data_IF_086372135077
#
_entry.id   IF_086372135077
#
_cell.length_a   1.000
_cell.length_b   1.000
_cell.length_c   1.000
_cell.angle_alpha   90.00
_cell.angle_beta   90.00
_cell.angle_gamma   90.00
#
_symmetry.space_group_name_H-M   'P 1'
#
loop_
_entity.id
_entity.type
_entity.pdbx_description
1 polymer ?
#
# COMPACT_ATOMS: atom_id res chain seq x y z
N UNK A 1 7.92 -20.46 9.17
CA UNK A 1 7.70 -20.01 8.12
C UNK A 1 8.74 -19.54 7.59
N UNK A 2 7.86 -18.56 6.08
CA UNK A 2 8.74 -18.39 5.08
C UNK A 2 9.14 -16.89 5.78
N UNK A 3 10.47 -16.48 5.71
CA UNK A 3 10.98 -14.93 6.28
C UNK A 3 10.53 -14.00 5.15
N UNK A 4 10.14 -13.17 6.31
CA UNK A 4 9.40 -11.81 5.55
C UNK A 4 10.66 -11.38 4.27
N UNK A 5 10.27 -11.11 2.87
CA UNK A 5 10.96 -10.43 2.48
C UNK A 5 11.10 -8.67 3.05
N UNK A 6 10.43 -8.32 3.39
CA UNK A 6 10.47 -6.78 4.28
C UNK A 6 9.47 -6.72 5.44
N UNK A 7 9.96 -6.21 6.15
CA UNK A 7 9.42 -6.09 7.47
C UNK A 7 9.60 -4.88 8.36
N UNK A 8 8.16 -4.13 8.68
CA UNK A 8 7.92 -2.87 8.64
C UNK A 8 8.01 -2.62 10.57
N UNK A 9 8.28 -1.88 11.15
CA UNK A 9 8.64 -1.75 12.95
C UNK A 9 8.19 -0.19 13.15
N UNK A 10 7.31 -0.44 13.78
CA UNK A 10 6.32 0.97 14.10
C UNK A 10 7.11 2.32 13.47
N UNK A 11 6.63 1.69 11.80
CA UNK A 11 6.64 3.40 10.90
C UNK A 11 6.08 4.49 11.33
N UNK A 12 6.42 5.48 11.55
CA UNK A 12 6.03 6.97 11.48
C UNK A 12 6.76 7.65 10.61
N UNK A 13 5.84 8.63 10.14
CA UNK A 13 6.28 9.42 9.23
C UNK A 13 5.34 10.69 9.42
N UNK A 14 5.54 11.86 9.95
CA UNK A 14 5.46 13.33 10.54
C UNK A 14 6.15 14.35 8.78
N UNK A 15 4.88 15.15 9.03
CA UNK A 15 5.29 16.60 7.99
C UNK A 15 5.40 17.97 8.82
N UNK A 16 5.98 18.57 8.91
CA UNK A 16 5.77 19.83 9.39
C UNK A 16 4.87 20.53 8.74
N UNK A 17 3.84 21.58 8.87
CA UNK A 17 3.11 22.17 9.28
C UNK A 17 2.96 23.80 9.58
N UNK A 18 3.08 24.94 8.74
CA UNK A 18 3.24 26.23 9.58
C UNK A 18 4.01 26.77 9.03
N UNK A 19 4.60 28.19 9.37
CA UNK A 19 5.75 28.76 9.38
C UNK A 19 6.17 29.50 10.76
N UNK A 20 7.73 29.45 10.77
CA UNK A 20 8.60 29.80 11.86
C UNK A 20 7.72 30.74 12.67
N UNK A 21 6.64 31.61 12.45
CA UNK A 21 5.99 32.30 13.30
C UNK A 21 4.59 31.74 13.87
N UNK A 22 4.28 30.76 13.83
CA UNK A 22 2.94 29.98 14.01
C UNK A 22 2.77 28.98 15.25
N UNK A 23 3.96 28.75 15.59
CA UNK A 23 3.88 27.06 15.93
C UNK A 23 4.48 26.20 14.61
N UNK A 24 4.64 25.24 15.16
CA UNK A 24 5.15 23.67 14.45
C UNK A 24 3.82 23.10 14.61
N UNK A 25 2.92 22.66 13.65
CA UNK A 25 2.12 21.63 13.96
C UNK A 25 2.82 20.40 13.06
N UNK A 26 2.10 19.18 12.99
CA UNK A 26 2.46 17.84 12.40
C UNK A 26 1.66 17.11 11.66
N UNK A 27 1.38 17.17 10.50
CA UNK A 27 0.46 15.74 9.63
C UNK A 27 1.00 14.38 10.30
N UNK A 28 0.23 13.77 10.85
CA UNK A 28 1.06 12.69 11.20
C UNK A 28 0.48 11.27 10.20
N UNK A 29 0.85 11.65 8.81
CA UNK A 29 0.63 11.27 7.87
C UNK A 29 0.85 9.32 7.61
N UNK A 30 2.03 8.97 8.71
CA UNK A 30 1.87 7.34 9.07
C UNK A 30 2.20 7.61 10.37
N UNK A 31 1.48 6.57 11.86
CA UNK A 31 1.56 6.75 12.59
C UNK A 31 1.47 4.92 13.35
N UNK A 32 3.15 4.52 13.98
CA UNK A 32 2.52 3.60 14.70
C UNK A 32 1.89 2.16 13.25
N UNK A 33 2.56 2.21 12.46
CA UNK A 33 2.60 1.07 11.67
C UNK A 33 3.21 0.12 11.52
N UNK A 34 3.40 -1.12 11.07
CA UNK A 34 3.85 -2.58 11.40
C UNK A 34 3.10 -3.48 10.49
N UNK A 35 3.66 -4.07 9.57
CA UNK A 35 3.87 -5.10 8.86
C UNK A 35 4.54 -6.29 8.42
N UNK A 36 4.03 -7.14 7.86
CA UNK A 36 5.50 -7.83 7.15
C UNK A 36 4.45 -8.12 5.48
N UNK A 37 5.58 -8.11 4.57
CA UNK A 37 5.60 -8.72 2.99
C UNK A 37 6.29 -9.77 3.21
N UNK A 38 5.01 -10.86 2.48
CA UNK A 38 5.61 -12.00 2.27
C UNK A 38 6.32 -12.70 0.94
N UNK A 39 6.98 -13.59 0.52
CA UNK A 39 7.45 -13.78 -0.90
C UNK A 39 6.10 -14.49 -1.20
N UNK A 40 5.67 -13.99 -2.40
CA UNK A 40 4.86 -14.64 -3.31
C UNK A 40 3.57 -14.18 -3.06
N UNK A 41 3.26 -13.12 -1.92
CA UNK A 41 1.73 -12.98 -1.40
C UNK A 41 1.86 -11.22 -2.50
N UNK A 42 0.55 -11.21 -2.06
CA UNK A 42 0.01 -9.40 -2.27
C UNK A 42 -0.90 -9.38 -0.76
N UNK A 43 -0.35 -8.38 -0.45
CA UNK A 43 -0.99 -7.65 0.88
C UNK A 43 -1.22 -6.19 0.59
N UNK A 44 -2.68 -6.56 0.24
CA UNK A 44 -3.55 -5.21 0.18
C UNK A 44 -3.56 -4.02 1.03
N UNK A 45 -3.27 -2.48 1.05
CA UNK A 45 -3.15 -1.25 1.72
C UNK A 45 -4.37 -0.47 1.66
N UNK A 46 -5.60 -0.22 2.28
CA UNK A 46 -6.63 0.23 1.26
C UNK A 46 -7.65 0.80 2.50
N UNK A 47 -8.10 1.96 2.24
CA UNK A 47 -8.61 3.12 3.36
C UNK A 47 -8.73 3.94 2.54
N UNK A 48 -9.60 5.32 2.78
CA UNK A 48 -9.74 6.62 2.23
C UNK A 48 -8.73 7.10 1.53
N UNK A 49 -8.92 8.48 0.69
CA UNK A 49 -8.15 9.33 0.31
C UNK A 49 -7.28 10.04 1.54
N UNK A 50 -6.09 10.21 1.25
CA UNK A 50 -5.62 10.89 2.49
C UNK A 50 -5.03 10.24 3.89
N UNK A 51 -5.28 8.70 3.88
CA UNK A 51 -5.05 7.61 4.85
C UNK A 51 -4.12 7.90 5.17
N UNK A 52 -2.90 7.90 4.53
CA UNK A 52 -1.24 7.80 4.60
C UNK A 52 -0.77 6.46 3.59
N UNK A 53 -1.72 6.13 2.81
CA UNK A 53 -1.10 4.97 2.00
C UNK A 53 0.20 5.43 1.12
N UNK A 54 0.22 6.29 0.13
CA UNK A 54 1.20 6.38 -0.46
C UNK A 54 2.29 7.12 0.02
N UNK A 55 1.87 7.72 1.47
CA UNK A 55 3.35 7.84 2.20
C UNK A 55 3.54 6.69 2.48
N UNK A 56 3.07 5.40 2.96
CA UNK A 56 3.33 4.05 3.28
C UNK A 56 4.54 3.30 2.36
N UNK A 57 4.01 3.24 0.95
CA UNK A 57 4.52 2.93 -0.15
C UNK A 57 5.95 3.98 -0.29
N UNK A 58 6.02 4.80 -0.66
CA UNK A 58 6.83 6.36 -0.50
C UNK A 58 8.33 5.77 0.33
N UNK A 59 7.96 5.50 1.93
CA UNK A 59 8.64 5.30 2.51
C UNK A 59 9.24 3.86 2.27
N UNK A 60 8.85 2.70 2.07
CA UNK A 60 9.15 1.35 1.67
C UNK A 60 10.03 1.77 0.23
N UNK A 61 9.72 2.71 -0.37
CA UNK A 61 10.65 2.78 -1.86
C UNK A 61 11.75 3.57 -1.27
N UNK A 62 11.92 4.00 0.27
CA UNK A 62 13.25 5.09 0.20
C UNK A 62 12.83 6.70 -0.84
N UNK A 63 12.20 6.83 -0.54
CA UNK A 63 11.58 8.02 -1.60
C UNK A 63 11.52 9.11 -0.10
N UNK A 64 11.37 9.04 1.13
CA UNK A 64 11.01 9.65 2.16
C UNK A 64 11.49 8.91 3.50
N UNK A 65 12.26 9.49 4.49
CA UNK A 65 12.76 8.74 5.57
C UNK A 65 12.00 8.91 6.58
N UNK A 66 11.63 7.87 7.19
CA UNK A 66 10.98 7.96 9.06
C UNK A 66 11.12 9.13 9.55
N UNK A 67 10.20 9.27 9.93
CA UNK A 67 10.24 10.15 11.35
C UNK A 67 10.91 8.86 12.53
N UNK A 68 9.88 7.55 12.83
CA UNK A 68 10.29 7.08 13.76
C UNK A 68 9.78 5.66 13.23
N UNK A 69 10.62 4.92 13.73
CA UNK A 69 10.22 3.19 13.28
C UNK A 69 11.52 2.96 12.30
N UNK A 70 10.98 1.61 12.22
CA UNK A 70 12.01 0.88 10.74
C UNK A 70 11.61 0.06 9.58
N UNK A 71 12.35 -0.15 8.56
CA UNK A 71 11.75 -0.93 7.60
C UNK A 71 13.47 -1.68 7.66
N UNK A 72 12.81 -3.22 7.56
CA UNK A 72 13.55 -4.22 7.43
C UNK A 72 13.73 -5.14 5.84
N UNK A 73 15.08 -5.14 5.59
CA UNK A 73 14.63 -6.18 4.23
C UNK A 73 15.68 -7.46 4.27
N UNK A 74 15.17 -8.40 4.50
CA UNK A 74 15.68 -9.73 4.90
C UNK A 74 16.56 -9.92 5.88
N UNK A 75 16.06 -9.35 6.89
CA UNK A 75 16.53 -8.81 8.51
C UNK A 75 17.57 -7.83 8.59
N UNK A 76 17.96 -7.52 7.88
CA UNK A 76 19.02 -5.84 8.01
C UNK A 76 17.91 -4.81 7.55
N UNK A 77 18.10 -3.63 8.76
CA UNK A 77 17.35 -2.47 8.94
C UNK A 77 18.16 -1.52 7.49
N UNK A 78 16.86 -1.53 6.68
CA UNK A 78 16.95 -0.54 5.72
C UNK A 78 16.84 0.96 5.71
N UNK A 79 16.38 1.46 6.78
CA UNK A 79 16.02 2.34 6.84
C UNK A 79 16.88 3.64 7.98
N UNK A 80 17.39 4.46 7.47
CA UNK A 80 18.06 5.03 8.24
C UNK A 80 19.64 6.12 7.52
N UNK A 81 20.01 7.44 8.14
CA UNK A 81 20.94 8.32 7.32
C UNK A 81 22.42 7.62 7.03
N UNK A 82 22.54 6.66 7.95
CA UNK A 82 23.74 5.80 7.58
C UNK A 82 24.43 4.92 6.11
N UNK A 83 22.92 4.63 5.55
CA UNK A 83 22.72 3.71 4.02
C UNK A 83 23.94 4.61 3.26
N UNK A 84 24.56 3.91 2.52
CA UNK A 84 25.55 4.37 1.54
C UNK A 84 25.12 4.49 0.37
N UNK A 85 25.46 5.03 -1.07
CA UNK A 85 24.88 5.40 -1.90
C UNK A 85 24.46 4.36 -2.95
N UNK A 86 25.37 2.85 -2.28
CA UNK A 86 25.77 1.61 -2.85
C UNK A 86 24.47 0.92 -2.14
N UNK A 87 24.50 0.87 -0.91
CA UNK A 87 23.27 0.43 0.16
C UNK A 87 21.69 0.79 -0.55
N UNK A 88 21.51 2.05 -1.13
CA UNK A 88 20.59 2.50 -1.56
C UNK A 88 20.41 1.71 -2.97
N UNK A 89 20.89 1.32 -3.67
CA UNK A 89 21.00 1.09 -4.67
C UNK A 89 20.59 -0.04 -5.01
N UNK A 90 21.38 -0.84 -4.32
CA UNK A 90 20.96 -2.51 -3.87
C UNK A 90 19.79 -2.35 -3.53
N UNK A 91 19.24 -1.62 -2.13
CA UNK A 91 17.88 -1.90 -1.84
C UNK A 91 16.51 -1.73 -3.06
N UNK A 92 17.00 -0.24 -3.81
CA UNK A 92 16.06 0.20 -4.99
C UNK A 92 16.27 -1.24 -6.16
N UNK A 93 16.92 -2.44 -6.61
CA UNK A 93 17.17 -3.05 -6.91
C UNK A 93 15.79 -4.59 -6.81
N UNK A 94 16.10 -4.18 -5.55
CA UNK A 94 15.14 -5.40 -4.79
C UNK A 94 13.57 -4.84 -4.11
N UNK A 95 13.73 -3.33 -4.72
CA UNK A 95 12.11 -2.71 -3.95
C UNK A 95 11.81 -1.93 -5.11
N UNK A 96 11.11 -2.11 -5.66
CA UNK A 96 10.50 -1.66 -7.04
C UNK A 96 9.31 -0.48 -6.59
N UNK A 97 8.29 0.21 -7.35
CA UNK A 97 7.59 1.37 -6.98
C UNK A 97 7.34 1.41 -8.15
N UNK A 98 5.77 1.06 -8.57
CA UNK A 98 4.97 1.78 -9.78
C UNK A 98 4.20 2.48 -9.39
N UNK A 99 3.93 3.87 -9.97
CA UNK A 99 3.22 5.29 -9.36
C UNK A 99 1.66 5.14 -9.86
N UNK A 100 1.16 5.71 -9.57
CA UNK A 100 -0.86 6.31 -9.84
C UNK A 100 -0.64 6.46 -11.00
N UNK A 101 0.01 7.49 -11.46
CA UNK A 101 -0.13 8.23 -12.71
C UNK A 101 0.86 7.80 -13.65
N UNK A 102 0.55 7.01 -14.80
CA UNK A 102 1.63 6.26 -15.65
C UNK A 102 2.39 7.16 -17.16
N UNK A 103 1.36 8.96 -16.66
CA UNK A 103 1.60 9.75 -17.78
C UNK A 103 2.93 10.46 -16.80
N UNK A 104 2.71 10.71 -15.44
CA UNK A 104 3.79 11.25 -15.18
C UNK A 104 5.06 10.39 -14.66
N UNK A 105 4.99 9.41 -14.51
CA UNK A 105 5.90 8.42 -14.91
C UNK A 105 6.91 7.92 -15.71
N UNK A 106 6.39 8.71 -16.88
CA UNK A 106 7.35 8.46 -18.32
C UNK A 106 7.93 9.39 -18.80
N UNK A 107 9.29 9.94 -18.96
CA UNK A 107 9.43 10.70 -19.95
C UNK A 107 8.89 10.84 -20.73
N UNK A 108 7.60 11.86 -21.51
CA UNK A 108 7.43 12.29 -22.78
C UNK A 108 8.41 11.88 -24.21
N UNK A 109 9.74 12.35 -24.08
CA UNK A 109 10.32 12.81 -24.82
C UNK A 109 11.74 11.52 -24.91
N UNK A 110 11.11 10.54 -24.14
CA UNK A 110 12.13 9.45 -24.25
C UNK A 110 11.00 8.45 -25.29
N UNK A 111 11.48 7.31 -25.56
CA UNK A 111 11.04 5.96 -25.77
C UNK A 111 10.59 4.65 -24.80
N UNK A 112 10.08 4.12 -25.20
CA UNK A 112 9.31 3.13 -24.64
C UNK A 112 10.68 2.06 -24.21
N UNK A 113 11.68 1.96 -25.29
CA UNK A 113 13.15 1.32 -25.20
C UNK A 113 14.00 2.28 -24.15
N UNK A 114 13.73 3.20 -24.08
CA UNK A 114 14.64 3.96 -23.41
C UNK A 114 14.95 3.78 -21.69
N UNK A 115 12.76 3.99 -21.47
CA UNK A 115 12.13 3.80 -19.80
C UNK A 115 12.93 2.34 -19.37
N UNK A 116 12.77 1.30 -20.01
CA UNK A 116 13.33 -0.36 -19.63
C UNK A 116 14.34 -0.31 -19.98
N UNK A 117 15.44 0.23 -20.40
CA UNK A 117 17.05 -0.26 -21.03
C UNK A 117 17.28 0.62 -19.36
N UNK A 118 17.27 1.69 -19.35
CA UNK A 118 17.86 2.66 -18.11
C UNK A 118 18.06 2.08 -17.07
N UNK A 119 17.07 1.14 -16.08
CA UNK A 119 17.17 0.17 -15.35
C UNK A 119 18.57 -0.72 -14.95
N UNK A 120 18.07 -1.16 -16.38
CA UNK A 120 19.09 -2.30 -16.79
C UNK A 120 20.39 -2.13 -16.85
N UNK A 121 20.64 -0.88 -16.93
CA UNK A 121 22.22 -0.30 -17.53
C UNK A 121 22.55 0.19 -15.88
N UNK A 122 21.77 1.00 -15.21
CA UNK A 122 22.05 1.06 -13.91
C UNK A 122 22.38 0.27 -13.02
N UNK A 123 21.36 -0.64 -12.55
CA UNK A 123 21.75 -2.50 -12.10
C UNK A 123 22.68 -2.92 -12.78
N UNK A 124 23.27 -2.78 -14.09
CA UNK A 124 24.21 -4.09 -14.88
C UNK A 124 23.74 -5.02 -14.69
N UNK A 125 21.89 -5.93 -14.94
CA UNK A 125 21.65 -6.94 -14.68
C UNK A 125 21.85 -7.69 -16.00
N UNK A 126 21.96 -7.27 -17.21
CA UNK A 126 22.68 -8.03 -18.41
C UNK A 126 23.76 -7.16 -19.07
N UNK A 127 24.57 -8.01 -19.81
CA UNK A 127 25.72 -7.38 -20.39
C UNK A 127 25.22 -6.35 -21.92
N UNK A 128 25.91 -5.29 -21.94
CA UNK A 128 25.30 -4.03 -23.34
C UNK A 128 24.88 -5.01 -24.12
N UNK A 129 25.12 -5.84 -25.14
CA UNK A 129 24.65 -6.52 -26.39
C UNK A 129 23.53 -7.39 -26.02
N UNK A 130 22.90 -7.88 -25.07
CA UNK A 130 21.70 -8.34 -24.53
C UNK A 130 20.76 -7.51 -23.94
N UNK A 131 21.18 -6.63 -23.95
CA UNK A 131 19.93 -5.02 -23.33
C UNK A 131 18.81 -5.01 -24.04
N UNK A 132 18.88 -5.42 -25.82
CA UNK A 132 17.99 -4.99 -26.66
C UNK A 132 16.91 -6.89 -26.67
N UNK A 133 17.16 -7.64 -26.60
CA UNK A 133 16.55 -8.85 -26.04
C UNK A 133 15.76 -8.65 -25.15
N UNK A 134 16.57 -8.16 -24.33
CA UNK A 134 15.44 -8.28 -22.52
C UNK A 134 14.67 -7.13 -22.58
N UNK A 135 14.70 -5.94 -23.15
CA UNK A 135 13.80 -5.14 -23.47
C UNK A 135 12.60 -5.82 -23.87
N UNK A 136 12.91 -6.55 -24.64
CA UNK A 136 12.08 -6.83 -26.02
C UNK A 136 11.14 -8.45 -24.96
N UNK A 137 11.80 -9.33 -24.25
CA UNK A 137 11.57 -9.89 -23.17
C UNK A 137 10.90 -9.53 -22.20
N UNK A 138 10.93 -8.35 -21.55
CA UNK A 138 9.93 -8.19 -20.37
C UNK A 138 8.78 -7.14 -21.26
N UNK A 139 9.07 -6.41 -22.69
CA UNK A 139 7.70 -6.34 -23.35
C UNK A 139 6.60 -7.20 -23.35
N UNK A 140 7.05 -8.29 -23.59
CA UNK A 140 6.35 -9.49 -23.94
C UNK A 140 5.90 -9.95 -22.73
N UNK A 141 6.23 -10.04 -21.71
CA UNK A 141 5.99 -10.53 -20.08
C UNK A 141 5.07 -9.38 -19.82
N UNK A 142 4.54 -8.01 -20.33
CA UNK A 142 3.45 -7.40 -19.87
C UNK A 142 2.45 -7.19 -21.17
N UNK A 143 2.53 -8.04 -21.59
CA UNK A 143 1.31 -8.79 -22.75
C UNK A 143 1.71 -7.60 -23.64
N UNK A 144 2.62 -6.80 -24.08
CA UNK A 144 2.74 -5.67 -25.14
C UNK A 144 3.61 -6.46 -26.16
N UNK A 145 2.83 -6.63 -27.38
CA UNK A 145 3.43 -7.20 -28.71
C UNK A 145 3.10 -6.54 -30.12
N UNK A 146 3.79 -6.54 -30.84
CA UNK A 146 4.90 -7.19 -31.29
C UNK A 146 5.49 -5.89 -30.40
N UNK A 147 7.09 -6.73 -29.35
CA UNK A 147 7.75 -6.15 -28.60
C UNK A 147 9.05 -4.68 -29.23
N UNK A 148 9.10 -5.16 -30.67
CA UNK A 148 9.93 -4.28 -31.39
C UNK A 148 9.24 -2.57 -31.66
N UNK A 149 8.15 -2.93 -32.22
CA UNK A 149 7.51 -1.88 -32.59
C UNK A 149 7.09 -1.14 -31.29
N UNK A 150 6.48 -1.87 -30.19
CA UNK A 150 6.13 -0.92 -28.34
C UNK A 150 7.48 -0.30 -28.16
N UNK A 151 8.44 -1.12 -28.60
CA UNK A 151 9.56 -0.41 -27.86
C UNK A 151 10.31 0.68 -28.71
N UNK A 152 9.80 0.62 -30.07
CA UNK A 152 10.33 2.11 -30.43
C UNK A 152 9.25 3.57 -30.51
N UNK A 153 8.08 2.98 -29.95
CA UNK A 153 7.06 4.36 -29.43
C UNK A 153 7.48 5.17 -28.62
N UNK A 154 7.05 6.52 -28.60
CA UNK A 154 6.83 7.41 -27.49
C UNK A 154 5.84 7.27 -26.36
N UNK A 155 5.78 7.51 -25.36
CA UNK A 155 4.78 7.38 -24.29
C UNK A 155 3.54 8.19 -24.79
N UNK A 156 3.14 9.26 -25.20
CA UNK A 156 1.88 9.68 -25.97
C UNK A 156 1.50 9.15 -27.06
N UNK A 157 2.05 8.24 -27.68
CA UNK A 157 2.02 7.11 -28.81
C UNK A 157 0.62 6.09 -28.31
N UNK A 158 0.73 5.81 -26.50
CA UNK A 158 0.69 4.80 -26.04
C UNK A 158 -1.10 4.87 -25.48
N UNK A 159 -1.67 4.06 -25.51
CA UNK A 159 -3.05 4.48 -24.59
C UNK A 159 -2.16 3.74 -22.61
N UNK A 160 -3.28 4.34 -21.85
CA UNK A 160 -2.93 4.51 -20.23
C UNK A 160 -2.63 3.43 -19.74
N UNK A 161 -3.61 2.05 -20.79
CA UNK A 161 -3.30 0.71 -19.93
C UNK A 161 -1.91 0.15 -20.65
N UNK A 162 -1.34 0.54 -22.32
CA UNK A 162 -0.06 0.15 -22.32
C UNK A 162 0.68 0.75 -21.52
N UNK A 163 1.04 2.33 -21.14
CA UNK A 163 1.88 2.84 -20.52
C UNK A 163 1.72 2.75 -18.98
N UNK A 164 0.86 1.86 -18.27
CA UNK A 164 1.05 1.15 -17.33
C UNK A 164 1.73 -0.08 -17.39
N UNK A 165 1.53 -0.76 -18.50
CA UNK A 165 2.41 -2.02 -18.67
C UNK A 165 3.81 -1.84 -19.13
N UNK A 166 4.05 -0.96 -19.61
CA UNK A 166 5.81 -0.11 -19.55
C UNK A 166 6.05 0.36 -18.39
N UNK A 167 5.25 0.75 -16.90
CA UNK A 167 5.70 1.31 -16.03
C UNK A 167 6.02 -0.32 -15.25
N UNK A 168 4.95 -1.19 -15.78
CA UNK A 168 5.75 -2.21 -14.98
C UNK A 168 6.90 -3.15 -15.06
N UNK A 169 6.71 -3.32 -16.74
CA UNK A 169 7.95 -3.50 -17.62
C UNK A 169 9.38 -2.91 -16.93
N UNK A 170 9.30 -1.61 -16.71
CA UNK A 170 10.15 -0.64 -15.88
C UNK A 170 10.37 -1.78 -15.05
N UNK A 171 10.10 -1.65 -13.94
CA UNK A 171 9.81 -1.92 -12.46
C UNK A 171 10.12 -3.39 -12.59
N UNK A 172 10.04 -4.47 -13.36
CA UNK A 172 10.54 -5.93 -13.33
C UNK A 172 11.60 -5.82 -14.25
N UNK A 173 12.56 -4.49 -14.90
CA UNK A 173 13.54 -5.04 -15.52
C UNK A 173 14.84 -5.08 -14.45
N UNK A 174 14.82 -4.64 -12.93
CA UNK A 174 15.70 -5.29 -12.10
C UNK A 174 15.69 -6.45 -11.08
N UNK A 175 14.71 -6.96 -11.99
CA UNK A 175 14.05 -8.66 -11.34
C UNK A 175 13.97 -8.69 -9.52
N UNK A 176 12.90 -7.51 -9.67
CA UNK A 176 12.50 -6.96 -7.73
C UNK A 176 12.04 -8.37 -7.36
N UNK A 177 12.38 -8.15 -5.56
CA UNK A 177 11.38 -9.33 -4.83
C UNK A 177 10.30 -8.54 -4.21
N UNK A 178 9.94 -7.55 -4.12
CA UNK A 178 9.09 -6.89 -3.78
C UNK A 178 8.96 -5.62 -4.80
N UNK A 179 7.09 -5.49 -5.20
CA UNK A 179 6.68 -4.11 -6.17
C UNK A 179 5.83 -3.93 -4.87
N UNK A 180 5.78 -2.33 -4.97
CA UNK A 180 5.10 -1.19 -4.39
C UNK A 180 3.93 -0.88 -5.30
N UNK A 181 2.86 -1.09 -5.73
CA UNK A 181 2.03 -0.84 -6.40
C UNK A 181 1.08 0.69 -5.59
N UNK A 182 1.49 1.42 -6.11
CA UNK A 182 0.30 2.95 -5.46
C UNK A 182 -0.61 3.24 -6.07
N UNK A 183 -1.91 2.68 -6.11
CA UNK A 183 -3.15 2.93 -7.03
C UNK A 183 -2.75 2.60 -8.54
N UNK A 184 -2.47 1.34 -8.97
CA UNK A 184 -2.10 1.18 -10.45
C UNK A 184 -2.72 1.28 -11.60
N UNK A 185 -3.83 1.21 -11.17
CA UNK A 185 -5.46 0.78 -11.74
C UNK A 185 -6.48 2.05 -11.74
N UNK A 186 -5.89 2.77 -10.82
CA UNK A 186 -7.15 3.91 -10.70
C UNK A 186 -7.84 4.80 -11.96
N UNK A 187 -6.69 5.29 -12.74
CA UNK A 187 -6.52 5.75 -14.00
C UNK A 187 -6.85 4.84 -15.28
N UNK A 188 -7.86 3.75 -15.20
CA UNK A 188 -7.37 3.14 -16.33
C UNK A 188 -9.42 2.50 -16.49
N UNK A 189 -9.68 2.36 -17.63
CA UNK A 189 -11.18 2.03 -17.67
C UNK A 189 -11.14 0.32 -17.10
N UNK A 190 -12.42 -0.18 -16.54
CA UNK A 190 -12.18 -1.67 -15.99
C UNK A 190 -12.25 -2.43 -16.73
N UNK A 191 -12.28 -2.71 -17.95
CA UNK A 191 -11.69 -4.03 -18.76
C UNK A 191 -10.31 -4.18 -18.49
N UNK A 192 -9.14 -2.90 -18.66
CA UNK A 192 -7.90 -3.31 -18.61
C UNK A 192 -7.61 -3.23 -17.23
N UNK A 193 -8.18 -2.45 -16.42
CA UNK A 193 -7.82 -2.86 -14.60
C UNK A 193 -7.36 -4.45 -14.51
N UNK A 194 -8.83 -5.27 -14.97
CA UNK A 194 -8.76 -6.94 -14.65
C UNK A 194 -7.59 -6.83 -15.19
N UNK A 195 -6.91 -6.68 -16.42
CA UNK A 195 -5.81 -7.34 -16.78
C UNK A 195 -4.85 -6.76 -16.28
N UNK A 196 -4.83 -5.82 -16.06
CA UNK A 196 -3.42 -5.26 -14.87
C UNK A 196 -3.51 -6.22 -13.70
N UNK A 197 -4.54 -6.25 -12.65
CA UNK A 197 -4.51 -7.25 -11.86
C UNK A 197 -4.14 -9.14 -12.14
N UNK A 198 -4.51 -9.55 -13.58
CA UNK A 198 -4.09 -10.81 -14.09
C UNK A 198 -2.44 -10.60 -13.82
N UNK A 199 -2.30 -9.54 -14.86
CA UNK A 199 -0.59 -9.92 -14.99
C UNK A 199 0.10 -9.49 -13.20
N UNK A 200 -0.12 -9.24 -12.41
CA UNK A 200 0.09 -9.04 -11.19
C UNK A 200 -0.21 -10.64 -10.61
N UNK A 201 -0.92 -11.12 -10.88
CA UNK A 201 -1.16 -12.40 -10.38
C UNK A 201 -0.51 -13.40 -10.70
N UNK A 202 -0.27 -13.33 -12.16
CA UNK A 202 0.43 -13.95 -12.92
C UNK A 202 2.13 -13.61 -12.16
N UNK A 203 2.30 -12.71 -12.33
CA UNK A 203 4.07 -12.22 -11.86
C UNK A 203 4.32 -12.75 -10.28
N UNK A 204 3.49 -12.70 -9.32
CA UNK A 204 2.83 -13.12 -8.03
C UNK A 204 3.69 -14.64 -8.29
N UNK A 205 2.78 -15.48 -9.05
CA UNK A 205 2.94 -17.13 -9.58
C UNK A 205 3.96 -17.46 -10.11
N UNK A 206 4.50 -16.45 -11.17
CA UNK A 206 5.53 -17.21 -11.75
C UNK A 206 6.97 -16.67 -10.90
N UNK A 207 7.11 -15.36 -10.95
CA UNK A 207 8.24 -14.97 -9.97
C UNK A 207 8.17 -14.54 -8.82
N UNK A 208 7.53 -15.47 -7.81
CA UNK A 208 7.72 -15.46 -6.85
C UNK A 208 7.65 -13.88 -5.75
N UNK A 209 7.31 -12.86 -6.52
CA UNK A 209 7.17 -11.19 -5.80
C UNK A 209 6.18 -10.96 -5.05
N UNK A 210 6.43 -10.32 -3.93
CA UNK A 210 5.59 -9.78 -2.91
C UNK A 210 5.14 -8.04 -3.71
N UNK A 211 3.88 -8.32 -3.37
CA UNK A 211 3.51 -7.10 -3.66
C UNK A 211 2.95 -6.38 -2.23
N UNK A 212 3.37 -4.98 -2.39
CA UNK A 212 2.24 -4.24 -1.43
C UNK A 212 0.97 -3.35 -2.83
N UNK A 213 0.14 -3.95 -2.75
CA UNK A 213 -1.56 -3.11 -3.90
C UNK A 213 -2.09 -2.06 -2.64
N UNK A 214 -1.53 -0.86 -3.19
CA UNK A 214 -2.10 0.34 -2.93
C UNK A 214 -3.61 0.62 -3.36
N UNK A 215 -4.60 0.48 -2.57
CA UNK A 215 -5.77 0.84 -3.77
C UNK A 215 -6.72 1.53 -2.49
N UNK A 216 -8.23 2.16 -3.47
CA UNK A 216 -9.07 2.64 -2.23
C UNK A 216 -10.30 1.81 -2.50
N UNK A 217 -10.58 0.68 -3.62
CA UNK A 217 -11.13 -0.02 -4.44
C UNK A 217 -10.84 -1.84 -3.62
N UNK A 218 -11.57 -1.95 -3.12
CA UNK A 218 -12.10 -3.10 -1.88
C UNK A 218 -12.56 -4.42 -3.33
N UNK A 219 -13.00 -3.89 -3.91
CA UNK A 219 -13.29 -5.24 -4.97
C UNK A 219 -12.31 -5.49 -5.80
N UNK A 220 -11.51 -4.41 -6.00
CA UNK A 220 -9.71 -5.23 -6.62
C UNK A 220 -9.09 -6.01 -5.98
N UNK A 221 -9.06 -5.31 -4.00
CA UNK A 221 -8.41 -5.51 -3.13
C UNK A 221 -8.72 -7.25 -3.52
N UNK A 222 -10.33 -7.57 -2.56
CA UNK A 222 -10.95 -8.59 -3.05
C UNK A 222 -10.43 -9.87 -4.29
N UNK A 223 -10.28 -9.44 -4.98
CA UNK A 223 -9.95 -9.59 -6.34
C UNK A 223 -8.57 -10.78 -6.31
N UNK A 224 -7.24 -9.75 -6.00
CA UNK A 224 -6.04 -10.50 -6.19
C UNK A 224 -5.27 -10.69 -4.16
N UNK A 225 -5.42 -9.51 -3.39
CA UNK A 225 -4.97 -9.79 -2.21
C UNK A 225 -5.28 -11.11 -1.24
N UNK A 226 -3.75 -11.81 -1.16
CA UNK A 226 -4.12 -12.72 -0.28
C UNK A 226 -4.22 -11.97 1.83
N UNK A 227 -3.36 -10.96 1.64
CA UNK A 227 -4.13 -10.13 2.74
C UNK A 227 -4.49 -8.61 2.74
N UNK A 228 -5.34 -8.06 4.14
CA UNK A 228 -5.45 -7.00 3.65
C UNK A 228 -5.25 -5.95 4.51
N UNK A 229 -4.78 -5.05 5.19
CA UNK A 229 -4.79 -3.53 5.61
C UNK A 229 -5.41 -2.96 5.63
N UNK A 230 -6.32 -2.26 6.33
CA UNK A 230 -6.94 -1.08 6.12
C UNK A 230 -6.72 -0.21 7.34
N UNK A 231 -6.21 0.94 6.54
CA UNK A 231 -5.62 2.67 6.99
C UNK A 231 -6.54 3.11 7.02
N UNK A 232 -6.28 4.02 8.29
CA UNK A 232 -7.51 5.13 8.70
C UNK A 232 -6.58 5.53 9.41
N UNK A 233 -6.85 7.37 8.49
CA UNK A 233 -5.75 8.72 9.88
C UNK A 233 -4.37 8.14 9.76
N UNK A 234 -3.73 7.68 9.06
CA UNK A 234 -2.24 7.29 9.27
C UNK A 234 -1.93 6.37 10.00
N UNK A 235 -2.89 5.50 10.46
CA UNK A 235 -3.01 3.69 11.32
C UNK A 235 -3.51 2.77 11.11
N UNK A 236 -3.10 1.66 11.16
CA UNK A 236 -3.29 0.72 10.29
C UNK A 236 -4.59 0.42 11.65
N UNK A 237 -6.06 0.23 11.03
CA UNK A 237 -7.44 0.10 11.85
C UNK A 237 -7.45 -1.80 12.09
N UNK A 238 -7.25 -2.10 10.94
CA UNK A 238 -7.37 -3.59 11.02
C UNK A 238 -7.12 -4.53 9.53
N UNK A 239 -6.24 -5.61 10.43
CA UNK A 239 -5.65 -6.34 9.39
C UNK A 239 -5.93 -7.83 9.39
N UNK A 240 -5.84 -8.65 8.27
CA UNK A 240 -5.60 -9.70 8.32
C UNK A 240 -5.95 -10.58 6.98
N UNK A 241 -6.72 -12.10 6.72
CA UNK A 241 -6.12 -12.61 5.53
C UNK A 241 -8.07 -11.77 5.23
N UNK A 242 -7.40 -11.70 3.66
CA UNK A 242 -8.78 -10.53 2.95
C UNK A 242 -10.18 -11.36 2.99
N UNK A 243 -10.13 -12.57 3.26
CA UNK A 243 -11.42 -13.13 2.97
C UNK A 243 -12.42 -13.24 4.81
N UNK A 244 -10.91 -13.02 5.88
CA UNK A 244 -11.61 -13.10 7.06
C UNK A 244 -12.25 -11.30 7.27
N UNK A 245 -11.46 -10.56 6.94
CA UNK A 245 -11.45 -9.33 6.84
C UNK A 245 -13.02 -8.54 6.70
N UNK A 246 -12.81 -9.18 4.96
CA UNK A 246 -14.12 -8.77 4.26
C UNK A 246 -15.11 -9.35 4.51
N UNK A 247 -15.62 -10.37 5.06
CA UNK A 247 -16.95 -11.38 5.26
C UNK A 247 -17.03 -11.04 7.21
N UNK A 248 -16.22 -11.18 7.85
CA UNK A 248 -16.60 -10.66 9.54
C UNK A 248 -15.89 -9.46 9.92
N UNK A 249 -15.45 -8.48 9.31
CA UNK A 249 -15.12 -7.18 9.83
C UNK A 249 -15.06 -6.73 11.40
N UNK A 250 -14.00 -6.39 12.06
CA UNK A 250 -13.99 -6.28 13.45
C UNK A 250 -13.88 -4.81 13.59
N UNK A 251 -13.39 -3.97 12.88
CA UNK A 251 -13.20 -2.70 13.16
C UNK A 251 -14.57 -1.84 12.45
N UNK A 252 -15.40 -0.66 13.07
CA UNK A 252 -16.47 -0.15 12.88
C UNK A 252 -16.17 0.77 11.38
N UNK A 253 -15.01 1.13 11.05
CA UNK A 253 -14.12 1.70 9.68
C UNK A 253 -14.79 0.78 8.50
N UNK A 254 -13.88 -0.43 8.73
CA UNK A 254 -13.81 -1.73 7.52
C UNK A 254 -15.84 -1.45 7.48
N UNK A 255 -16.27 -2.21 8.54
CA UNK A 255 -18.01 -2.12 8.12
C UNK A 255 -18.45 -0.77 6.98
N UNK A 256 -18.11 -0.10 7.23
CA UNK A 256 -18.43 1.41 6.92
C UNK A 256 -17.70 1.29 5.13
N UNK A 257 -16.72 1.01 5.14
CA UNK A 257 -15.89 0.51 3.54
C UNK A 257 -17.07 -0.15 2.81
N UNK A 258 -16.64 -1.45 3.55
CA UNK A 258 -18.07 -2.49 2.99
C UNK A 258 -19.05 -1.86 2.60
N UNK A 259 -19.91 -0.85 3.12
CA UNK A 259 -21.71 -0.86 3.09
C UNK A 259 -21.32 0.35 1.88
N UNK A 260 -20.52 0.79 1.04
CA UNK A 260 -20.09 1.38 0.08
C UNK A 260 -19.65 1.12 -0.79
N UNK A 261 -19.10 -0.07 -1.00
CA UNK A 261 -19.02 -1.01 -1.95
C UNK A 261 -20.32 -1.60 -2.42
N UNK A 262 -20.90 -1.11 -3.67
CA UNK A 262 -22.27 -1.51 -4.49
C UNK A 262 -21.71 -3.65 -4.68
N UNK A 263 -23.19 -4.37 -3.95
CA UNK A 263 -23.72 -5.50 -3.67
C UNK A 263 -24.43 -5.94 -4.94
N UNK A 264 -24.32 -6.34 -5.77
CA UNK A 264 -25.57 -6.59 -6.78
C UNK A 264 -26.70 -7.29 -6.31
N UNK A 265 -25.96 -9.05 -5.30
CA UNK A 265 -26.65 -9.31 -4.98
C UNK A 265 -27.82 -9.06 -3.21
N UNK A 266 -27.23 -8.20 -2.52
CA UNK A 266 -27.84 -7.16 -1.73
C UNK A 266 -29.40 -6.20 -2.29
N UNK A 267 -30.42 -6.42 -2.30
CA UNK A 267 -31.49 -5.86 -2.71
C UNK A 267 -31.42 -4.92 -1.82
N UNK A 268 -31.84 -3.76 -1.77
CA UNK A 268 -31.75 -2.51 -0.83
C UNK A 268 -31.93 -2.69 1.00
N UNK A 269 -31.94 -3.61 1.27
CA UNK A 269 -32.28 -3.76 2.51
C UNK A 269 -30.88 -3.61 3.60
N UNK A 270 -30.10 -2.86 3.01
CA UNK A 270 -28.78 -2.62 3.90
C UNK A 270 -29.35 -2.19 5.25
N UNK A 271 -29.29 -2.48 6.55
CA UNK A 271 -29.06 -1.39 7.71
C UNK A 271 -27.89 -0.59 6.83
N UNK A 272 -28.36 0.62 6.70
CA UNK A 272 -27.33 1.89 6.45
C UNK A 272 -26.90 2.13 7.75
N UNK A 273 -25.50 2.08 8.00
CA UNK A 273 -24.76 2.56 9.20
C UNK A 273 -24.86 3.90 9.47
N UNK A 274 -25.61 4.50 10.23
CA UNK A 274 -25.65 6.04 10.38
C UNK A 274 -24.57 6.55 11.32
N UNK A 275 -23.81 7.33 10.04
CA UNK A 275 -22.40 7.75 10.22
C UNK A 275 -23.05 8.94 11.31
N UNK A 276 -22.40 9.26 12.62
CA UNK A 276 -22.67 10.60 13.13
C UNK A 276 -21.32 11.65 11.86
N UNK A 277 -22.18 12.38 11.79
CA UNK A 277 -21.14 13.13 10.66
C UNK A 277 -20.19 13.67 11.11
N UNK A 278 -19.48 13.60 10.83
CA UNK A 278 -18.01 13.94 11.05
C UNK A 278 -16.86 13.91 9.65
N UNK A 279 -16.22 14.89 9.42
CA UNK A 279 -14.71 14.95 8.88
C UNK A 279 -14.24 13.96 9.23
N UNK A 280 -13.53 13.15 7.81
CA UNK A 280 -12.13 12.47 8.32
C UNK A 280 -11.20 12.91 9.37
N UNK A 281 -10.97 12.67 10.72
CA UNK A 281 -9.96 13.58 11.31
C UNK A 281 -8.65 13.78 10.52
N UNK A 282 -8.56 15.26 10.65
CA UNK A 282 -7.40 15.85 10.24
C UNK A 282 -6.06 14.98 11.11
N UNK A 283 -5.05 14.53 10.16
CA UNK A 283 -3.94 14.00 11.08
C UNK A 283 -3.24 15.18 11.07
N UNK A 284 -3.20 15.95 11.79
CA UNK A 284 -2.84 17.13 12.05
C UNK A 284 -2.85 17.21 13.80
N UNK A 285 -1.65 17.18 14.35
CA UNK A 285 -1.53 16.82 15.81
C UNK A 285 -2.55 16.20 16.19
N UNK A 286 -2.88 14.61 16.19
CA UNK A 286 -4.03 14.43 16.76
C UNK A 286 -4.26 13.90 18.37
N UNK A 287 -5.20 14.41 18.77
CA UNK A 287 -5.44 13.98 20.17
C UNK A 287 -5.37 12.57 20.53
N UNK A 288 -5.19 12.17 21.82
CA UNK A 288 -4.90 10.78 22.47
C UNK A 288 -6.47 10.43 21.89
N UNK A 289 -6.63 8.79 21.78
CA UNK A 289 -7.99 8.63 21.41
C UNK A 289 -8.32 7.26 20.10
N UNK A 290 -8.62 7.06 20.07
CA UNK A 290 -9.34 6.47 18.70
C UNK A 290 -9.68 7.74 17.56
N UNK A 291 -8.66 7.46 16.73
CA UNK A 291 -9.15 8.66 15.50
C UNK A 291 -10.38 8.08 14.29
N UNK A 292 -11.06 7.30 14.54
CA UNK A 292 -12.31 6.95 14.60
C UNK A 292 -13.33 8.02 15.14
N UNK A 293 -13.41 8.09 16.68
CA UNK A 293 -14.02 8.28 17.07
C UNK A 293 -15.29 9.15 17.00
N UNK A 294 -14.98 10.23 16.09
CA UNK A 294 -15.73 11.31 15.82
C UNK A 294 -17.20 10.64 14.61
N UNK A 295 -16.71 9.19 13.94
CA UNK A 295 -17.39 9.21 13.20
C UNK A 295 -17.97 7.87 13.52
N UNK A 296 -17.75 7.35 14.70
CA UNK A 296 -18.07 5.82 14.77
C UNK A 296 -19.60 5.70 15.47
N UNK A 297 -20.06 4.72 15.15
CA UNK A 297 -21.54 5.04 16.01
C UNK A 297 -22.05 4.34 17.08
N UNK A 298 -20.43 3.49 17.28
CA UNK A 298 -20.37 2.39 18.35
C UNK A 298 -19.36 3.08 19.47
N UNK A 299 -18.90 4.34 19.36
CA UNK A 299 -17.87 4.79 20.57
C UNK A 299 -18.24 4.66 21.81
N UNK A 300 -17.40 4.81 22.26
CA UNK A 300 -17.87 4.83 24.23
C UNK A 300 -16.54 5.73 24.76
N UNK A 301 -16.69 6.36 25.66
CA UNK A 301 -15.99 7.16 27.02
C UNK A 301 -14.05 7.15 26.43
N UNK A 302 -13.86 5.97 26.73
CA UNK A 302 -12.82 5.14 26.49
C UNK A 302 -12.02 5.77 25.06
N UNK A 303 -12.92 5.87 24.07
CA UNK A 303 -12.40 5.74 22.76
C UNK A 303 -11.90 7.02 22.53
N UNK A 304 -12.48 8.24 23.00
CA UNK A 304 -12.26 9.65 23.29
C UNK A 304 -10.72 10.22 23.82
N UNK A 305 -10.28 9.11 24.71
CA UNK A 305 -9.12 9.54 25.53
C UNK A 305 -7.85 8.58 25.53
N UNK A 306 -8.41 6.84 25.34
CA UNK A 306 -7.40 6.42 24.74
C UNK A 306 -6.71 5.78 23.98
N UNK A 307 -5.82 5.40 23.29
CA UNK A 307 -5.41 5.29 21.44
C UNK A 307 -5.80 3.58 21.58
N UNK A 308 -6.95 2.99 21.12
CA UNK A 308 -7.00 1.48 21.06
C UNK A 308 -5.85 0.90 20.28
N UNK A 309 -4.77 0.43 20.94
CA UNK A 309 -3.93 -0.61 20.76
C UNK A 309 -4.51 -1.78 19.57
N UNK A 310 -3.25 -2.04 18.49
CA UNK A 310 -3.83 -3.23 17.41
C UNK A 310 -3.42 -4.76 18.36
N UNK A 311 -4.70 -5.03 18.44
CA UNK A 311 -4.81 -6.57 19.12
C UNK A 311 -5.55 -7.92 18.19
N UNK A 312 -4.49 -9.07 18.54
CA UNK A 312 -4.66 -10.56 17.39
C UNK A 312 -6.70 -10.84 17.50
N UNK A 313 -7.51 -10.52 17.26
CA UNK A 313 -9.07 -11.35 18.05
C UNK A 313 -9.28 -12.80 17.50
N UNK A 314 -8.59 -12.83 16.20
CA UNK A 314 -8.70 -14.06 15.51
C UNK A 314 -7.59 -14.04 15.04
N UNK A 315 -7.07 -15.59 14.76
CA UNK A 315 -5.68 -15.92 14.07
C UNK A 315 -5.55 -15.57 13.07
N UNK A 316 -4.56 -14.10 12.80
CA UNK A 316 -3.81 -13.90 11.69
C UNK A 316 -5.11 -12.35 11.95
N UNK A 317 -5.90 -12.31 12.25
CA UNK A 317 -6.81 -11.23 11.92
C UNK A 317 -6.47 -10.11 13.18
N UNK A 318 -6.53 -8.71 13.12
CA UNK A 318 -5.97 -7.74 14.17
C UNK A 318 -7.27 -6.56 14.15
N UNK A 319 -7.37 -5.99 15.05
CA UNK A 319 -8.15 -4.78 14.92
C UNK A 319 -7.84 -3.80 16.38
N UNK A 320 -7.70 -2.32 15.97
CA UNK A 320 -7.52 -1.63 16.79
C UNK A 320 -8.70 -1.24 17.71
N UNK A 321 -9.51 -1.67 18.30
CA UNK A 321 -10.95 -0.83 18.55
C UNK A 321 -10.96 -1.24 19.75
N UNK A 322 -11.79 -0.49 20.90
CA UNK A 322 -12.01 -0.88 22.05
C UNK A 322 -13.21 -1.59 22.06
N UNK A 323 -13.97 -1.65 21.35
CA UNK A 323 -15.74 -2.43 21.38
C UNK A 323 -16.04 -3.47 20.78
N UNK A 324 -15.32 -3.89 19.39
CA UNK A 324 -15.24 -4.97 18.15
C UNK A 324 -14.32 -6.24 18.61
N UNK A 325 -13.14 -6.02 19.56
CA UNK A 325 -12.36 -6.49 20.12
C UNK A 325 -12.22 -6.35 21.56
N UNK A 326 -12.95 -7.55 21.78
CA UNK A 326 -12.95 -7.62 23.57
C UNK A 326 -11.64 -8.37 23.41
N UNK A 327 -11.01 -7.24 24.38
CA UNK A 327 -9.52 -7.87 24.67
C UNK A 327 -10.20 -8.40 26.08
N UNK A 328 -10.08 -9.52 26.29
CA UNK A 328 -10.13 -10.41 27.72
C UNK A 328 -10.37 -9.71 28.93
N UNK A 329 -8.66 -8.62 28.93
CA UNK A 329 -8.73 -7.77 29.80
C UNK A 329 -9.18 -6.41 30.37
N UNK A 330 -10.58 -5.68 29.39
CA UNK A 330 -11.28 -4.87 29.56
C UNK A 330 -12.03 -5.15 30.94
N UNK A 331 -12.78 -5.91 31.32
CA UNK A 331 -13.72 -6.64 32.51
C UNK A 331 -12.44 -6.46 34.08
N UNK A 332 -11.39 -6.70 33.65
CA UNK A 332 -10.51 -6.27 34.96
C UNK A 332 -10.04 -4.66 35.23
N UNK A 333 -10.20 -4.46 34.15
CA UNK A 333 -9.54 -2.92 34.61
C UNK A 333 -10.68 -2.00 35.24
N UNK A 334 -11.96 -2.49 35.07
CA UNK A 334 -12.94 -1.51 36.08
C UNK A 334 -12.99 -1.57 37.24
N UNK A 335 -12.04 -2.35 37.91
CA UNK A 335 -12.03 -2.73 39.65
C UNK A 335 -10.83 -1.86 39.64
N UNK A 336 -9.80 -1.29 39.21
CA UNK A 336 -8.71 -0.88 39.69
C UNK A 336 -8.99 0.78 39.51
N UNK A 337 -10.16 1.47 39.28
CA UNK A 337 -10.23 2.72 39.09
C UNK A 337 -11.47 2.91 40.08
N UNK A 338 -11.61 2.54 41.19
CA UNK A 338 -12.54 3.04 42.46
C UNK A 338 -11.00 3.33 43.59
#
# INVERSE_FOLDING_TARGET
MAAASLEVRNLTKRFPIGGALRGRAYVHAVDDVSFALLPGRITALVGESGSGKSTVARLLARLYDPSDGGVFFAGEETSGSRAGRQDLLRYRSQVQIIFQDPFGSLNPVKTVRHHIERPLRIHKVVAGREIEERVHELLRTVGLVPPEDVAAKYPHELSGGQRQRVAIARALAVEPKIVLADEPTSMLDVSIRIGILNLMLKLKEEHGIAFLYVTHDLASARYIADDILVMYAGQIVEHGPTEDVLSAPLHPYTRLLLSAVPDPAKKLRGETIVLRSGRAAAAVDPPDGCRFVTRCPLAIEACSHITPMLVEERPRHAARCHVTAPAPNFAERKNDAR
#
